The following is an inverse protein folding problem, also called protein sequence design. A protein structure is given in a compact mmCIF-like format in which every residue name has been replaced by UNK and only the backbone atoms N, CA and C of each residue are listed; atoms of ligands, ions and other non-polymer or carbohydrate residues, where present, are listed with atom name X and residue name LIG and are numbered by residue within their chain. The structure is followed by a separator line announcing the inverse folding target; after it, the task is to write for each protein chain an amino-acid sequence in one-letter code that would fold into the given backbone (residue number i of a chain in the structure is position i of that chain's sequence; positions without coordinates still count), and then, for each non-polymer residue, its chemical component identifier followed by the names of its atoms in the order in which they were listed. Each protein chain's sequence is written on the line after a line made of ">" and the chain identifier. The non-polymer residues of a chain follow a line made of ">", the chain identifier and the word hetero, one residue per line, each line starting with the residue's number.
data_IF_544079196117
#
_entry.id   IF_544079196117
#
_cell.length_a   1.000
_cell.length_b   1.000
_cell.length_c   1.000
_cell.angle_alpha   90.00
_cell.angle_beta   90.00
_cell.angle_gamma   90.00
#
_symmetry.space_group_name_H-M   'P 1'
#
loop_
_entity.id
_entity.type
_entity.pdbx_description
1 polymer ?
#
# COMPACT_ATOMS: atom_id res chain seq x y z
N UNK A 1 -13.58 -45.65 -12.40
CA UNK A 1 -12.38 -46.18 -13.19
C UNK A 1 -10.92 -45.42 -13.28
N UNK A 2 -10.18 -46.37 -12.90
CA UNK A 2 -8.80 -46.01 -12.78
C UNK A 2 -8.29 -46.07 -14.28
N UNK A 3 -8.36 -44.97 -15.48
CA UNK A 3 -7.63 -44.85 -16.31
C UNK A 3 -6.22 -44.86 -16.12
N UNK A 4 -5.52 -46.15 -16.61
CA UNK A 4 -4.36 -46.13 -16.41
C UNK A 4 -3.32 -45.66 -18.05
N UNK A 5 -2.68 -44.26 -18.07
CA UNK A 5 -2.01 -43.94 -19.22
C UNK A 5 -1.02 -44.63 -19.18
N UNK A 6 -0.66 -45.74 -19.78
CA UNK A 6 0.84 -46.28 -20.32
C UNK A 6 1.48 -45.94 -21.24
N UNK A 7 2.57 -44.73 -21.12
CA UNK A 7 2.80 -44.17 -22.26
C UNK A 7 4.14 -45.53 -22.68
N UNK A 8 4.37 -45.39 -23.72
CA UNK A 8 5.91 -46.40 -24.43
C UNK A 8 6.73 -45.33 -24.96
N UNK A 9 7.29 -45.19 -24.09
CA UNK A 9 8.89 -44.39 -24.20
C UNK A 9 9.56 -45.48 -25.19
N UNK A 10 10.12 -45.02 -26.21
CA UNK A 10 11.09 -45.11 -27.09
C UNK A 10 12.72 -45.57 -26.32
N UNK A 11 13.72 -46.57 -26.20
CA UNK A 11 15.28 -46.72 -25.93
C UNK A 11 16.03 -45.44 -26.66
N UNK A 12 15.76 -44.64 -25.19
CA UNK A 12 16.64 -43.48 -25.39
C UNK A 12 18.45 -44.26 -25.74
N UNK A 13 18.93 -44.82 -25.85
CA UNK A 13 20.18 -45.32 -26.35
C UNK A 13 20.36 -45.96 -27.61
N UNK A 14 19.50 -45.99 -28.12
CA UNK A 14 19.07 -46.24 -29.66
C UNK A 14 19.08 -45.23 -30.52
N UNK A 15 17.62 -44.13 -29.75
CA UNK A 15 17.63 -43.12 -30.54
C UNK A 15 19.06 -41.88 -30.74
N UNK A 16 19.49 -41.88 -29.49
CA UNK A 16 20.80 -41.24 -29.63
C UNK A 16 22.14 -41.70 -30.17
N UNK A 17 22.43 -43.59 -30.54
CA UNK A 17 23.04 -44.26 -31.13
C UNK A 17 23.38 -43.79 -32.81
N UNK A 18 22.34 -43.23 -33.19
CA UNK A 18 22.31 -42.93 -34.40
C UNK A 18 22.29 -41.74 -35.00
N UNK A 19 21.84 -40.74 -33.52
CA UNK A 19 22.12 -39.05 -33.74
C UNK A 19 24.13 -39.17 -33.54
N UNK A 20 24.46 -39.48 -32.76
CA UNK A 20 25.62 -39.62 -32.80
C UNK A 20 26.75 -40.29 -33.96
N UNK A 21 26.33 -41.05 -34.78
CA UNK A 21 26.91 -41.78 -36.00
C UNK A 21 26.88 -40.16 -36.86
N UNK A 22 25.89 -39.54 -37.29
CA UNK A 22 25.71 -38.43 -38.07
C UNK A 22 26.40 -37.38 -37.35
N UNK A 23 26.65 -37.05 -36.36
CA UNK A 23 27.12 -36.06 -35.91
C UNK A 23 28.75 -36.59 -36.01
N UNK A 24 29.40 -37.54 -35.68
CA UNK A 24 30.56 -38.05 -36.06
C UNK A 24 30.97 -37.89 -37.46
N UNK A 25 30.18 -37.96 -38.30
CA UNK A 25 30.04 -38.07 -39.74
C UNK A 25 30.57 -36.44 -40.36
N UNK A 26 29.55 -35.63 -39.66
CA UNK A 26 29.32 -34.48 -40.16
C UNK A 26 30.86 -33.82 -39.53
N UNK A 27 31.38 -33.80 -38.46
CA UNK A 27 32.83 -33.68 -37.73
C UNK A 27 33.79 -34.06 -38.48
N UNK A 28 33.73 -34.95 -39.12
CA UNK A 28 35.11 -35.73 -40.02
C UNK A 28 34.83 -35.42 -41.07
N UNK A 29 34.13 -34.56 -41.56
CA UNK A 29 33.73 -33.70 -42.91
C UNK A 29 34.96 -32.92 -43.30
N UNK A 30 35.40 -32.77 -44.45
CA UNK A 30 36.41 -31.67 -45.08
C UNK A 30 35.57 -31.48 -46.26
N UNK A 31 35.45 -29.97 -46.25
CA UNK A 31 34.40 -29.61 -48.03
C UNK A 31 35.39 -28.90 -48.45
N UNK A 32 36.27 -29.45 -49.28
CA UNK A 32 37.44 -28.86 -50.47
C UNK A 32 36.90 -29.05 -51.67
N UNK A 33 36.27 -29.52 -52.03
CA UNK A 33 35.84 -29.74 -53.69
C UNK A 33 34.44 -29.77 -53.95
N UNK A 34 33.64 -29.09 -54.66
CA UNK A 34 32.13 -29.21 -55.57
C UNK A 34 31.72 -30.36 -55.00
N UNK A 35 32.17 -32.10 -54.95
CA UNK A 35 31.64 -33.10 -54.95
C UNK A 35 31.66 -32.74 -53.46
N UNK A 36 32.41 -32.74 -52.52
CA UNK A 36 32.15 -32.79 -51.23
C UNK A 36 31.32 -31.68 -50.55
N UNK A 37 30.88 -30.87 -51.59
CA UNK A 37 30.04 -29.71 -51.05
C UNK A 37 28.43 -30.31 -51.35
N UNK A 38 28.67 -31.30 -52.55
CA UNK A 38 27.12 -31.96 -52.90
C UNK A 38 27.01 -33.01 -51.50
N UNK A 39 28.18 -33.91 -51.41
CA UNK A 39 27.85 -34.74 -50.81
C UNK A 39 27.48 -34.12 -49.27
N UNK A 40 28.37 -33.14 -48.83
CA UNK A 40 27.61 -32.85 -47.97
C UNK A 40 26.07 -31.77 -47.89
N UNK A 41 25.64 -31.72 -48.90
CA UNK A 41 24.55 -31.36 -48.90
C UNK A 41 23.76 -32.33 -48.81
N UNK A 42 23.65 -33.96 -49.39
CA UNK A 42 22.61 -34.55 -49.22
C UNK A 42 22.79 -35.29 -47.81
N UNK A 43 24.06 -35.56 -47.18
CA UNK A 43 24.00 -35.56 -46.31
C UNK A 43 23.15 -34.94 -44.80
N UNK A 44 23.45 -33.64 -44.91
CA UNK A 44 22.69 -32.48 -44.68
C UNK A 44 20.93 -32.51 -44.68
N UNK A 45 20.60 -32.82 -45.71
CA UNK A 45 19.70 -33.17 -46.13
C UNK A 45 18.57 -34.35 -45.34
N UNK A 46 19.60 -36.10 -45.18
CA UNK A 46 19.41 -36.74 -44.54
C UNK A 46 19.13 -36.47 -43.10
N UNK A 47 20.28 -36.11 -42.86
CA UNK A 47 20.10 -35.43 -41.22
C UNK A 47 18.70 -34.56 -40.78
N UNK A 48 18.41 -33.50 -41.36
CA UNK A 48 17.21 -32.97 -41.63
C UNK A 48 15.84 -33.57 -41.62
N UNK A 49 16.00 -34.93 -42.32
CA UNK A 49 15.21 -35.81 -42.12
C UNK A 49 14.83 -36.56 -41.19
N UNK A 50 16.30 -37.21 -40.81
CA UNK A 50 16.00 -37.59 -39.44
C UNK A 50 15.31 -36.62 -38.27
N UNK A 51 15.82 -35.66 -38.06
CA UNK A 51 15.49 -34.71 -37.26
C UNK A 51 14.44 -34.65 -36.86
N UNK A 52 12.98 -34.43 -38.08
CA UNK A 52 11.98 -34.43 -38.47
C UNK A 52 11.37 -35.87 -38.18
N UNK A 53 11.88 -36.65 -38.19
CA UNK A 53 10.57 -38.18 -37.68
C UNK A 53 10.97 -37.90 -36.25
N UNK A 54 12.58 -37.99 -35.31
CA UNK A 54 12.31 -37.77 -33.83
C UNK A 54 11.48 -36.97 -33.72
N UNK A 55 10.87 -35.67 -34.23
CA UNK A 55 9.88 -34.76 -33.59
C UNK A 55 8.73 -35.14 -33.60
N UNK A 56 8.47 -35.59 -34.89
CA UNK A 56 7.41 -36.32 -35.04
C UNK A 56 6.86 -37.65 -33.96
N UNK A 57 7.60 -38.54 -33.84
CA UNK A 57 7.93 -39.16 -32.34
C UNK A 57 7.25 -38.80 -31.32
N UNK A 58 8.56 -38.00 -30.97
CA UNK A 58 8.38 -36.91 -29.90
C UNK A 58 6.71 -36.44 -29.72
N UNK A 59 6.34 -35.37 -31.06
CA UNK A 59 4.97 -34.93 -30.83
C UNK A 59 4.07 -36.23 -31.17
N UNK A 60 4.08 -37.21 -31.72
CA UNK A 60 2.79 -38.26 -31.24
C UNK A 60 2.70 -38.71 -29.70
N UNK A 61 3.75 -39.08 -29.03
CA UNK A 61 3.85 -39.28 -27.70
C UNK A 61 3.17 -38.24 -26.88
N UNK A 62 3.50 -36.67 -26.91
CA UNK A 62 3.51 -35.82 -25.92
C UNK A 62 1.57 -35.25 -26.28
N UNK A 63 1.66 -34.95 -27.63
CA UNK A 63 -0.13 -34.61 -28.00
C UNK A 63 -0.63 -35.27 -27.23
N UNK A 64 -1.31 -36.23 -27.27
CA UNK A 64 -2.42 -36.99 -26.02
C UNK A 64 -2.25 -36.81 -24.74
N UNK A 65 -0.97 -36.36 -24.36
CA UNK A 65 -0.52 -35.85 -22.89
C UNK A 65 -0.73 -34.87 -22.43
N UNK A 66 -0.88 -33.93 -23.46
CA UNK A 66 -1.07 -32.45 -23.33
C UNK A 66 -1.91 -32.46 -23.39
N UNK A 67 -3.34 -32.71 -24.42
CA UNK A 67 -4.10 -32.81 -24.59
C UNK A 67 -5.13 -33.42 -23.23
N UNK A 68 -4.99 -34.17 -22.29
CA UNK A 68 -5.28 -34.84 -21.49
C UNK A 68 -5.02 -33.83 -20.05
N UNK A 69 -3.57 -33.44 -19.94
CA UNK A 69 -3.33 -31.98 -19.10
C UNK A 69 -4.44 -30.98 -19.36
N UNK A 70 -4.50 -30.31 -20.71
CA UNK A 70 -5.64 -29.54 -20.74
C UNK A 70 -6.78 -30.00 -20.56
N UNK A 71 -7.65 -30.72 -20.43
CA UNK A 71 -8.89 -31.27 -19.99
C UNK A 71 -8.74 -31.45 -18.80
N UNK A 72 -8.00 -31.92 -18.15
CA UNK A 72 -7.74 -31.40 -16.62
C UNK A 72 -7.92 -30.03 -16.06
N UNK A 73 -6.88 -29.76 -16.37
CA UNK A 73 -7.40 -27.97 -16.09
C UNK A 73 -8.04 -26.97 -16.73
N UNK A 74 -8.74 -27.77 -17.79
CA UNK A 74 -9.86 -27.10 -18.49
C UNK A 74 -11.35 -27.24 -17.08
N UNK A 75 -11.36 -28.48 -16.95
CA UNK A 75 -12.32 -29.05 -15.62
C UNK A 75 -12.28 -28.40 -14.51
N UNK A 76 -10.94 -28.08 -13.98
CA UNK A 76 -10.45 -26.85 -12.46
C UNK A 76 -10.83 -25.53 -12.67
N UNK A 77 -10.85 -24.87 -14.10
CA UNK A 77 -11.11 -23.68 -14.48
C UNK A 77 -11.98 -22.70 -13.84
N UNK A 78 -13.02 -23.08 -14.28
CA UNK A 78 -14.30 -22.52 -14.08
C UNK A 78 -14.68 -22.42 -12.40
N UNK A 79 -14.60 -23.86 -12.27
CA UNK A 79 -14.59 -23.52 -10.58
C UNK A 79 -13.65 -23.23 -9.43
N UNK A 80 -12.79 -22.66 -9.94
CA UNK A 80 -11.55 -22.06 -9.44
C UNK A 80 -11.93 -20.84 -9.57
N UNK A 81 -12.11 -20.13 -10.76
CA UNK A 81 -13.04 -19.38 -10.74
C UNK A 81 -13.73 -18.68 -10.06
N UNK A 82 -15.08 -19.31 -10.25
CA UNK A 82 -16.13 -19.09 -9.13
C UNK A 82 -15.63 -18.92 -7.60
N UNK A 83 -14.41 -20.22 -7.20
CA UNK A 83 -14.21 -19.51 -5.60
C UNK A 83 -13.52 -18.40 -5.59
N UNK A 84 -12.75 -18.29 -6.80
CA UNK A 84 -11.98 -16.86 -6.57
C UNK A 84 -12.72 -15.47 -6.77
N UNK A 85 -13.85 -15.65 -7.18
CA UNK A 85 -15.08 -15.08 -6.97
C UNK A 85 -15.97 -14.66 -5.76
N UNK A 86 -16.05 -15.60 -5.57
CA UNK A 86 -16.93 -15.70 -3.94
C UNK A 86 -15.98 -15.32 -2.87
N UNK A 87 -14.76 -15.57 -3.01
CA UNK A 87 -13.52 -14.98 -1.82
C UNK A 87 -13.77 -13.78 -2.19
N UNK A 88 -13.46 -13.08 -3.58
CA UNK A 88 -13.43 -11.44 -3.74
C UNK A 88 -14.72 -10.90 -2.98
N UNK A 89 -15.47 -11.16 -3.43
CA UNK A 89 -17.29 -10.71 -3.20
C UNK A 89 -17.15 -10.75 -1.41
N UNK A 90 -16.71 -11.96 -1.16
CA UNK A 90 -16.66 -12.01 0.44
C UNK A 90 -15.88 -11.26 1.32
N UNK A 91 -14.89 -11.16 0.99
CA UNK A 91 -13.59 -10.09 1.49
C UNK A 91 -13.80 -8.85 1.62
N UNK A 92 -14.31 -8.43 -0.19
CA UNK A 92 -15.03 -6.95 0.25
C UNK A 92 -16.40 -6.55 1.28
N UNK A 93 -17.17 -7.48 1.05
CA UNK A 93 -18.41 -7.41 2.24
C UNK A 93 -17.60 -7.33 3.79
N UNK A 94 -16.98 -8.15 4.07
CA UNK A 94 -15.75 -8.28 5.05
C UNK A 94 -15.35 -6.73 5.59
N UNK A 95 -15.09 -6.11 4.63
CA UNK A 95 -13.82 -4.97 4.49
C UNK A 95 -15.05 -3.64 4.72
N UNK A 96 -16.04 -3.76 3.60
CA UNK A 96 -17.30 -2.68 3.56
C UNK A 96 -17.91 -2.80 5.22
N UNK A 97 -18.34 -3.69 5.76
CA UNK A 97 -18.49 -4.09 7.14
C UNK A 97 -17.51 -3.63 8.63
N UNK A 98 -16.26 -4.03 7.86
CA UNK A 98 -15.62 -3.15 8.94
C UNK A 98 -15.04 -2.12 9.05
N UNK A 99 -15.10 -1.07 7.88
CA UNK A 99 -15.11 0.23 7.95
C UNK A 99 -16.60 1.25 8.17
N UNK A 100 -17.80 0.17 8.26
CA UNK A 100 -18.70 0.43 8.58
C UNK A 100 -18.66 1.02 10.08
N UNK A 101 -18.70 -0.21 10.54
CA UNK A 101 -18.26 -0.28 11.96
C UNK A 101 -17.32 0.76 12.58
N UNK A 102 -15.92 1.11 12.33
CA UNK A 102 -15.10 1.98 12.41
C UNK A 102 -15.89 3.29 12.13
N UNK A 103 -16.41 3.66 10.86
CA UNK A 103 -17.35 5.11 10.75
C UNK A 103 -18.43 5.01 11.85
N UNK A 104 -18.79 3.77 12.33
CA UNK A 104 -20.10 4.20 13.63
C UNK A 104 -19.33 4.67 14.57
N UNK A 105 -18.13 3.80 15.05
CA UNK A 105 -17.34 4.05 16.23
C UNK A 105 -16.57 5.06 16.62
N UNK A 106 -16.47 5.66 15.34
CA UNK A 106 -15.91 7.47 15.49
C UNK A 106 -17.05 8.34 15.43
N UNK A 107 -18.13 7.89 14.97
CA UNK A 107 -19.45 9.27 14.92
C UNK A 107 -19.81 8.98 16.22
N UNK A 108 -19.87 7.53 16.91
CA UNK A 108 -20.42 7.93 18.57
C UNK A 108 -19.56 8.09 19.50
N UNK A 109 -17.87 8.09 19.34
CA UNK A 109 -16.95 8.69 19.94
C UNK A 109 -17.06 10.63 19.91
N UNK A 110 -17.06 11.29 18.53
CA UNK A 110 -17.14 12.33 17.85
C UNK A 110 -18.44 12.90 18.71
N UNK A 111 -20.00 12.28 18.54
CA UNK A 111 -21.00 12.84 19.74
C UNK A 111 -20.48 12.85 21.38
N UNK A 112 -20.40 11.64 21.66
CA UNK A 112 -19.77 11.73 23.47
C UNK A 112 -19.13 12.65 23.24
N UNK A 113 -17.84 12.96 22.52
CA UNK A 113 -16.75 14.30 22.92
C UNK A 113 -17.73 15.21 22.55
N UNK A 114 -18.67 15.84 21.51
CA UNK A 114 -18.72 17.06 21.46
C UNK A 114 -20.55 17.20 22.78
N UNK A 115 -20.92 16.25 23.14
CA UNK A 115 -21.55 16.30 24.36
C UNK A 115 -20.94 16.54 25.85
N UNK A 116 -19.75 15.86 25.56
CA UNK A 116 -18.87 16.44 26.94
C UNK A 116 -18.26 17.08 26.81
N UNK A 117 -18.20 18.20 26.08
CA UNK A 117 -17.56 19.56 25.22
C UNK A 117 -18.76 20.42 25.99
N UNK A 118 -19.32 20.32 25.22
CA UNK A 118 -20.85 21.22 25.09
C UNK A 118 -21.33 21.09 26.76
N UNK A 119 -21.36 20.11 27.36
CA UNK A 119 -21.62 20.21 28.56
C UNK A 119 -20.42 20.93 29.85
N UNK A 120 -18.75 20.51 29.35
CA UNK A 120 -18.05 21.49 30.25
C UNK A 120 -17.96 22.42 29.49
N UNK A 121 -18.48 23.79 28.89
CA UNK A 121 -18.75 24.74 28.18
C UNK A 121 -19.89 25.60 28.64
N UNK A 122 -20.96 24.48 28.76
CA UNK A 122 -22.48 25.07 29.77
C UNK A 122 -21.73 24.86 31.49
N UNK A 123 -21.05 24.19 31.71
CA UNK A 123 -20.56 24.74 32.96
C UNK A 123 -19.33 25.69 33.50
N UNK A 124 -18.58 25.97 32.74
CA UNK A 124 -17.78 26.78 32.62
C UNK A 124 -18.24 28.28 32.71
N UNK A 125 -19.59 28.47 31.59
CA UNK A 125 -20.02 29.37 31.63
C UNK A 125 -20.61 30.03 33.25
N UNK A 126 -21.26 28.53 33.56
CA UNK A 126 -22.28 28.87 34.78
C UNK A 126 -21.02 29.00 35.72
N UNK A 127 -19.73 28.71 35.87
CA UNK A 127 -19.27 29.29 36.90
C UNK A 127 -18.79 30.56 36.81
N UNK A 128 -18.08 31.12 35.49
CA UNK A 128 -17.64 32.44 35.02
C UNK A 128 -18.73 33.37 35.13
N UNK A 129 -20.16 32.84 35.15
CA UNK A 129 -21.22 34.03 35.32
C UNK A 129 -21.25 34.21 37.43
N UNK A 130 -21.19 33.08 37.85
CA UNK A 130 -20.98 32.90 39.28
C UNK A 130 -19.47 33.77 40.03
N UNK A 131 -18.71 33.76 39.09
CA UNK A 131 -17.54 34.40 39.20
C UNK A 131 -17.82 35.89 39.36
N UNK A 132 -18.61 36.32 37.88
CA UNK A 132 -18.87 38.12 37.98
C UNK A 132 -19.60 38.07 38.63
N UNK A 133 -20.76 37.35 39.06
CA UNK A 133 -21.91 37.31 40.08
C UNK A 133 -21.28 38.09 41.36
N UNK A 134 -20.52 37.08 41.74
CA UNK A 134 -19.87 37.16 43.15
C UNK A 134 -18.68 38.73 43.41
N UNK A 135 -17.77 38.66 42.17
CA UNK A 135 -17.23 40.19 41.87
C UNK A 135 -17.81 41.37 41.99
N UNK A 136 -19.23 41.81 41.15
CA UNK A 136 -19.83 42.89 41.45
C UNK A 136 -20.40 42.59 42.84
N UNK A 137 -21.06 41.42 43.72
CA UNK A 137 -21.07 42.03 45.10
C UNK A 137 -20.17 42.29 45.97
N UNK A 138 -18.98 41.97 45.93
CA UNK A 138 -17.74 42.16 46.47
C UNK A 138 -17.35 43.96 46.35
N UNK A 139 -17.38 43.92 45.02
CA UNK A 139 -17.31 45.25 45.03
C UNK A 139 -18.34 46.28 45.53
N UNK A 140 -19.40 46.05 45.13
CA UNK A 140 -20.64 46.98 46.59
C UNK A 140 -20.31 47.06 47.49
N UNK A 141 -19.94 45.96 48.12
CA UNK A 141 -19.72 45.85 49.31
C UNK A 141 -18.29 46.67 49.66
N UNK A 142 -17.38 46.41 49.17
CA UNK A 142 -16.50 47.15 49.23
C UNK A 142 -16.74 48.88 49.05
N UNK A 143 -17.31 49.30 48.18
CA UNK A 143 -17.45 50.61 48.05
C UNK A 143 -18.62 51.56 48.78
N UNK A 144 -19.28 50.33 49.69
CA UNK A 144 -19.75 51.20 50.62
C UNK A 144 -19.25 51.33 52.12
N UNK A 145 -18.00 49.87 52.19
CA UNK A 145 -17.14 49.87 53.38
C UNK A 145 -16.41 51.50 53.13
N UNK A 146 -15.79 51.48 52.42
CA UNK A 146 -14.81 52.74 51.81
C UNK A 146 -15.80 54.18 52.23
N UNK A 147 -17.00 54.12 52.07
CA UNK A 147 -17.94 54.99 52.01
C UNK A 147 -17.86 55.62 53.29
N UNK A 148 -18.07 54.51 54.50
CA UNK A 148 -18.60 54.38 56.04
C UNK A 148 -17.15 55.08 56.56
N UNK A 149 -16.06 54.22 56.01
CA UNK A 149 -14.98 54.38 56.47
C UNK A 149 -14.12 55.99 56.08
N UNK A 150 -14.37 56.49 55.12
CA UNK A 150 -14.18 58.14 54.81
C UNK A 150 -15.63 59.09 56.13
N UNK A 151 -16.53 58.81 56.37
CA UNK A 151 -17.05 59.19 57.13
C UNK A 151 -16.87 59.06 58.56
N UNK A 152 -16.25 57.76 58.78
CA UNK A 152 -15.50 57.44 59.98
C UNK A 152 -14.50 58.57 60.12
N UNK A 153 -13.18 59.24 59.15
CA UNK A 153 -12.38 59.50 59.12
C UNK A 153 -12.82 61.11 59.34
N UNK A 154 -13.81 61.64 58.43
CA UNK A 154 -14.05 62.62 58.30
C UNK A 154 -15.03 63.06 59.84
N UNK A 155 -15.55 62.30 60.53
CA UNK A 155 -15.67 62.57 61.81
C UNK A 155 -14.66 62.67 62.97
N UNK A 156 -13.29 62.28 62.68
CA UNK A 156 -11.96 62.04 64.09
C UNK A 156 -12.20 60.61 64.51
N UNK A 157 -13.31 59.64 63.98
CA UNK A 157 -13.13 58.23 64.79
C UNK A 157 -12.36 57.04 64.20
N UNK A 158 -10.65 57.62 64.64
CA UNK A 158 -9.68 56.68 64.10
C UNK A 158 -9.91 55.25 64.42
N UNK A 159 -10.03 54.52 65.75
CA UNK A 159 -10.64 53.43 66.35
C UNK A 159 -11.85 52.73 64.94
N UNK A 160 -12.69 53.18 64.75
CA UNK A 160 -13.98 52.93 63.83
C UNK A 160 -13.28 52.90 62.13
N UNK A 161 -12.60 53.60 61.70
CA UNK A 161 -12.10 53.84 60.61
C UNK A 161 -10.88 52.66 60.59
N UNK A 162 -9.91 52.62 61.75
CA UNK A 162 -9.04 50.81 61.70
C UNK A 162 -10.63 49.81 61.17
N UNK A 163 -11.07 49.84 62.19
CA UNK A 163 -11.95 48.42 62.20
C UNK A 163 -12.80 48.53 60.68
N UNK A 164 -13.22 49.16 59.95
CA UNK A 164 -13.74 49.04 58.88
C UNK A 164 -12.86 48.81 57.50
N UNK A 165 -11.35 49.58 57.73
CA UNK A 165 -9.91 48.94 56.99
C UNK A 165 -9.74 47.06 57.05
N UNK A 166 -10.25 46.52 58.62
CA UNK A 166 -10.10 45.14 58.65
C UNK A 166 -10.65 44.74 58.07
N UNK A 167 -12.23 45.09 57.83
CA UNK A 167 -13.43 44.44 57.06
C UNK A 167 -13.32 44.64 55.62
N UNK A 168 -12.52 45.93 54.94
CA UNK A 168 -12.36 45.73 53.85
C UNK A 168 -11.42 44.80 53.71
N UNK A 169 -9.87 44.59 54.01
CA UNK A 169 -9.07 43.55 54.00
C UNK A 169 -9.91 41.72 53.97
N UNK A 170 -10.74 41.72 54.73
CA UNK A 170 -11.47 40.80 54.92
C UNK A 170 -12.72 40.27 54.12
N UNK A 171 -12.99 41.07 53.22
CA UNK A 171 -13.82 41.34 51.93
C UNK A 171 -13.07 40.88 50.80
N UNK A 172 -11.85 41.17 50.99
CA UNK A 172 -10.68 41.18 49.88
C UNK A 172 -10.04 39.82 49.82
N UNK A 173 -9.71 39.30 50.92
CA UNK A 173 -9.30 38.18 51.09
C UNK A 173 -10.29 36.99 50.41
N UNK A 174 -11.58 36.96 51.42
CA UNK A 174 -12.39 36.38 51.01
C UNK A 174 -13.14 36.26 49.55
N UNK A 175 -12.74 37.59 48.23
CA UNK A 175 -13.36 37.09 47.11
C UNK A 175 -11.75 36.28 46.63
N UNK A 176 -10.65 36.98 46.90
CA UNK A 176 -9.47 36.48 46.07
C UNK A 176 -9.72 34.55 46.40
N UNK A 177 -9.89 34.33 47.65
CA UNK A 177 -9.74 32.68 47.87
C UNK A 177 -10.80 32.12 47.11
N UNK A 178 -12.43 33.04 47.03
CA UNK A 178 -13.24 32.16 46.23
C UNK A 178 -13.01 32.21 44.97
N UNK A 179 -12.84 33.55 44.23
CA UNK A 179 -11.79 33.43 42.71
C UNK A 179 -11.30 32.31 42.17
N UNK A 180 -10.20 32.40 43.05
CA UNK A 180 -9.39 31.28 42.81
C UNK A 180 -10.04 29.32 42.97
N UNK A 181 -10.71 29.27 43.77
CA UNK A 181 -11.57 28.49 43.67
C UNK A 181 -12.25 28.33 42.86
N UNK A 182 -13.05 29.10 42.41
CA UNK A 182 -13.85 28.93 40.72
C UNK A 182 -12.93 28.74 40.17
N UNK A 183 -11.65 29.36 39.67
CA UNK A 183 -10.45 29.22 38.54
C UNK A 183 -10.30 28.23 38.40
N UNK A 184 -9.81 27.13 40.10
CA UNK A 184 -9.50 25.99 39.53
C UNK A 184 -10.35 24.84 39.35
N UNK A 185 -11.68 25.09 39.86
CA UNK A 185 -13.01 24.39 39.18
C UNK A 185 -12.94 24.53 37.91
N UNK A 186 -13.09 25.87 37.24
CA UNK A 186 -13.18 26.07 35.41
C UNK A 186 -11.94 24.98 34.51
N UNK A 187 -10.72 25.21 35.55
CA UNK A 187 -9.72 24.37 35.28
C UNK A 187 -9.95 22.87 35.17
N UNK A 188 -10.51 22.00 36.05
CA UNK A 188 -10.72 20.86 36.72
C UNK A 188 -11.81 20.45 35.59
N UNK A 189 -13.20 21.14 34.85
CA UNK A 189 -14.41 20.68 34.04
C UNK A 189 -13.73 20.82 32.50
N UNK A 190 -12.13 21.27 32.00
CA UNK A 190 -11.46 20.92 30.87
C UNK A 190 -11.02 19.80 30.68
N UNK A 191 -10.72 18.66 31.41
CA UNK A 191 -9.57 17.83 31.84
C UNK A 191 -10.32 16.28 31.70
N UNK A 192 -11.54 15.94 31.78
CA UNK A 192 -12.38 14.90 32.05
C UNK A 192 -11.99 14.29 30.71
N UNK A 193 -11.43 12.90 31.08
CA UNK A 193 -11.56 11.98 29.96
C UNK A 193 -12.40 11.06 29.49
N UNK A 194 -12.98 11.64 28.06
CA UNK A 194 -14.45 10.81 27.62
C UNK A 194 -13.21 9.18 27.40
N UNK A 195 -13.97 8.35 27.85
CA UNK A 195 -13.76 6.92 28.06
C UNK A 195 -13.75 6.64 26.48
N UNK A 196 -13.13 5.79 25.76
CA UNK A 196 -12.73 5.04 24.58
C UNK A 196 -13.72 4.13 24.26
N UNK A 197 -14.35 3.90 23.22
CA UNK A 197 -15.60 3.04 22.80
C UNK A 197 -14.45 2.09 22.40
N UNK A 198 -14.38 0.70 23.36
CA UNK A 198 -13.62 -0.47 22.90
C UNK A 198 -14.20 -1.73 22.10
N UNK A 199 -15.34 -1.06 21.20
CA UNK A 199 -16.33 -2.37 20.86
C UNK A 199 -15.07 -2.89 19.79
N UNK A 200 -14.46 -3.86 20.12
CA UNK A 200 -13.65 -4.80 19.15
C UNK A 200 -14.71 -5.64 18.04
N UNK A 201 -14.50 -5.08 17.03
CA UNK A 201 -14.63 -6.51 15.97
C UNK A 201 -14.47 -7.91 15.76
N UNK A 202 -15.57 -9.04 15.57
CA UNK A 202 -15.17 -10.01 16.26
C UNK A 202 -14.18 -10.68 14.82
N UNK A 203 -13.29 -11.08 15.78
CA UNK A 203 -11.85 -11.55 14.99
C UNK A 203 -12.72 -13.19 14.42
N UNK A 204 -12.18 -13.61 13.17
CA UNK A 204 -12.76 -14.87 12.80
C UNK A 204 -10.93 -15.78 12.50
N UNK A 205 -11.35 -16.72 13.20
CA UNK A 205 -9.64 -17.53 13.31
C UNK A 205 -9.21 -18.09 11.54
N UNK A 206 -8.16 -17.35 11.15
CA UNK A 206 -7.26 -17.42 9.85
C UNK A 206 -7.51 -16.43 8.88
N UNK A 207 -8.57 -15.11 9.09
CA UNK A 207 -8.08 -14.23 8.42
C UNK A 207 -7.74 -13.11 9.12
N UNK A 208 -6.55 -12.47 8.64
CA UNK A 208 -5.51 -11.51 8.94
C UNK A 208 -5.76 -10.56 7.72
N UNK A 209 -6.35 -9.18 7.80
CA UNK A 209 -6.00 -7.80 7.01
C UNK A 209 -4.29 -7.01 7.20
N UNK A 210 -3.85 -7.14 5.78
CA UNK A 210 -2.87 -6.44 5.97
C UNK A 210 -2.71 -5.00 4.74
N UNK A 211 -2.41 -3.71 4.93
CA UNK A 211 -1.79 -2.87 3.90
C UNK A 211 -1.47 -3.09 2.96
N UNK A 212 -1.61 -2.89 1.51
CA UNK A 212 -0.63 -2.63 0.66
C UNK A 212 -0.27 -2.16 0.27
N UNK A 213 0.70 -1.04 -0.16
CA UNK A 213 1.25 0.25 -0.57
C UNK A 213 0.98 -0.54 -1.74
N UNK A 214 0.50 0.60 -2.63
CA UNK A 214 0.58 0.67 -4.16
C UNK A 214 1.30 1.73 -4.49
N UNK A 215 2.08 2.06 -5.46
CA UNK A 215 2.36 3.42 -6.80
C UNK A 215 1.93 2.86 -7.67
N UNK A 216 1.55 4.09 -8.73
CA UNK A 216 1.27 4.14 -9.95
C UNK A 216 1.62 5.76 -10.31
N UNK A 217 2.09 5.51 -11.62
CA UNK A 217 3.15 6.31 -12.33
C UNK A 217 2.22 7.21 -13.29
N UNK A 218 1.83 8.89 -12.51
CA UNK A 218 0.98 9.31 -13.19
C UNK A 218 1.58 9.95 -14.04
N UNK A 219 2.66 10.66 -14.44
CA UNK A 219 3.75 11.38 -15.28
C UNK A 219 4.72 10.91 -15.69
N UNK A 220 4.77 10.34 -16.54
CA UNK A 220 6.25 9.49 -16.88
C UNK A 220 7.37 10.65 -17.01
N UNK A 221 7.25 11.52 -17.73
CA UNK A 221 8.11 12.72 -17.58
C UNK A 221 8.57 13.37 -16.79
N UNK A 222 8.06 13.46 -15.91
CA UNK A 222 8.12 14.01 -14.39
C UNK A 222 8.79 12.96 -13.48
N UNK A 223 8.37 11.63 -13.71
CA UNK A 223 9.32 10.37 -13.40
C UNK A 223 11.02 10.35 -14.32
N UNK A 224 10.65 10.30 -15.08
CA UNK A 224 12.31 10.57 -15.80
C UNK A 224 13.14 11.51 -15.08
N UNK A 225 12.76 12.70 -15.37
CA UNK A 225 13.25 14.05 -14.87
C UNK A 225 13.84 13.82 -13.61
N UNK A 226 13.18 13.03 -12.53
CA UNK A 226 13.33 12.74 -11.00
C UNK A 226 14.43 11.79 -11.02
N UNK A 227 14.71 10.93 -12.00
CA UNK A 227 15.51 10.13 -12.20
C UNK A 227 16.64 10.37 -12.59
N UNK A 228 16.69 11.33 -13.74
CA UNK A 228 18.16 12.28 -14.24
C UNK A 228 18.41 12.84 -12.77
N UNK A 229 17.74 13.30 -12.03
CA UNK A 229 18.52 14.20 -11.02
C UNK A 229 18.89 12.89 -10.02
N UNK A 230 18.35 12.07 -9.31
CA UNK A 230 18.52 11.26 -8.77
C UNK A 230 18.85 9.46 -9.36
N UNK A 231 20.51 9.60 -9.76
CA UNK A 231 21.16 8.10 -10.36
C UNK A 231 21.13 7.33 -9.63
N UNK A 232 20.40 7.39 -8.28
CA UNK A 232 20.39 6.16 -7.40
C UNK A 232 19.31 5.20 -7.58
N UNK A 233 17.65 5.76 -8.68
CA UNK A 233 16.62 5.55 -8.93
C UNK A 233 17.04 4.75 -10.26
N UNK A 234 18.12 4.91 -10.87
CA UNK A 234 17.75 4.22 -12.60
C UNK A 234 17.12 2.88 -12.94
N UNK A 235 17.17 2.17 -11.93
CA UNK A 235 16.59 1.17 -11.73
C UNK A 235 14.87 1.46 -11.67
N UNK A 236 14.72 2.16 -11.71
CA UNK A 236 12.99 2.72 -12.25
C UNK A 236 12.45 2.67 -13.68
N UNK A 237 13.58 2.87 -14.28
CA UNK A 237 13.78 3.08 -15.84
C UNK A 237 14.04 1.79 -16.75
N UNK A 238 13.30 1.36 -17.93
CA UNK A 238 13.85 -0.06 -18.78
C UNK A 238 13.89 0.40 -19.94
N UNK A 239 15.17 0.58 -20.38
CA UNK A 239 14.87 0.22 -22.05
C UNK A 239 14.16 -0.13 -22.64
N UNK A 240 13.54 0.24 -23.68
CA UNK A 240 12.83 0.22 -24.35
C UNK A 240 12.97 -0.56 -25.62
N UNK A 241 13.81 -2.29 -25.38
CA UNK A 241 14.49 -2.68 -26.75
C UNK A 241 14.31 -3.03 -27.71
N UNK A 242 12.67 -3.47 -27.49
CA UNK A 242 12.19 -3.48 -28.80
C UNK A 242 12.35 -2.33 -29.76
N UNK A 243 11.91 -0.82 -29.75
CA UNK A 243 11.99 0.59 -30.08
C UNK A 243 13.46 0.50 -30.78
N UNK A 244 14.60 0.31 -29.61
CA UNK A 244 15.82 0.62 -29.95
C UNK A 244 15.89 -0.43 -30.95
N UNK A 245 15.39 -2.04 -31.01
CA UNK A 245 15.70 -2.96 -32.21
C UNK A 245 14.88 -2.60 -33.69
N UNK A 246 14.00 -1.80 -33.49
CA UNK A 246 13.20 -0.87 -34.58
C UNK A 246 13.85 -0.01 -35.00
N UNK A 247 14.67 1.08 -34.54
CA UNK A 247 15.75 2.13 -34.54
C UNK A 247 16.78 1.13 -35.36
N UNK A 248 17.11 0.70 -34.87
CA UNK A 248 18.77 -0.81 -35.05
C UNK A 248 18.73 -1.28 -37.01
N UNK A 249 17.11 -2.03 -36.94
CA UNK A 249 17.22 -2.17 -38.18
C UNK A 249 16.22 -1.16 -39.08
N UNK A 250 15.53 0.13 -38.97
CA UNK A 250 15.44 0.90 -39.89
C UNK A 250 16.96 1.82 -40.01
N UNK A 251 17.82 2.04 -39.37
CA UNK A 251 18.83 2.91 -39.12
C UNK A 251 20.20 2.30 -39.62
N UNK A 252 20.40 1.12 -39.23
CA UNK A 252 21.57 0.25 -39.46
C UNK A 252 22.89 0.89 -38.67
N UNK A 253 23.80 0.98 -39.59
CA UNK A 253 25.09 1.30 -39.25
C UNK A 253 25.01 2.97 -38.63
N UNK A 254 24.01 3.59 -39.17
CA UNK A 254 24.12 5.20 -38.88
C UNK A 254 22.71 5.47 -37.56
N UNK A 255 22.67 4.53 -37.02
CA UNK A 255 21.48 4.59 -35.54
C UNK A 255 22.50 5.19 -34.65
N UNK A 256 22.77 6.65 -34.08
CA UNK A 256 23.27 7.13 -33.32
C UNK A 256 22.34 7.61 -32.04
N UNK A 257 22.37 6.75 -31.08
CA UNK A 257 21.69 6.87 -29.89
C UNK A 257 22.65 6.69 -28.70
N UNK A 258 22.98 7.85 -27.86
CA UNK A 258 24.15 7.78 -26.69
C UNK A 258 23.10 6.96 -25.81
N UNK A 259 24.68 6.06 -25.44
CA UNK A 259 24.37 4.85 -24.50
C UNK A 259 23.85 3.52 -25.15
N UNK A 260 23.29 3.81 -26.66
CA UNK A 260 23.09 2.01 -26.83
C UNK A 260 24.47 1.93 -28.26
N UNK A 261 24.37 0.57 -28.47
CA UNK A 261 25.03 0.61 -29.97
C UNK A 261 25.06 -0.63 -30.33
N UNK A 262 24.75 -0.33 -31.32
CA UNK A 262 24.23 -1.10 -32.82
C UNK A 262 25.14 -1.87 -33.73
N UNK A 263 24.96 -3.33 -33.88
CA UNK A 263 25.44 -4.17 -34.37
C UNK A 263 25.00 -4.79 -35.31
N UNK A 264 25.79 -5.83 -36.38
CA UNK A 264 25.22 -6.79 -37.54
C UNK A 264 25.47 -8.09 -37.18
N UNK A 265 24.47 -9.28 -36.82
CA UNK A 265 25.42 -10.30 -37.11
C UNK A 265 24.36 -11.54 -38.23
N UNK A 266 25.57 -12.36 -38.75
CA UNK A 266 25.21 -13.21 -39.72
C UNK A 266 24.75 -14.42 -39.56
N UNK A 267 23.68 -14.89 -40.01
CA UNK A 267 23.23 -15.86 -39.96
C UNK A 267 22.57 -16.77 -41.22
N UNK A 268 23.32 -18.19 -41.33
CA UNK A 268 23.09 -19.07 -42.06
C UNK A 268 21.73 -20.37 -41.91
N UNK A 269 20.81 -20.10 -42.43
CA UNK A 269 19.52 -21.37 -42.49
C UNK A 269 19.27 -21.50 -43.54
N UNK A 270 18.82 -23.19 -43.39
CA UNK A 270 18.40 -24.07 -44.04
C UNK A 270 16.77 -24.85 -43.67
N UNK A 271 16.10 -24.56 -44.70
CA UNK A 271 14.46 -25.09 -44.21
C UNK A 271 14.28 -26.51 -45.26
N UNK A 272 13.95 -27.26 -43.95
CA UNK A 272 13.33 -28.75 -44.98
C UNK A 272 12.33 -28.49 -45.97
N UNK A 273 12.63 -29.10 -47.17
CA UNK A 273 11.14 -29.24 -48.13
C UNK A 273 9.91 -30.15 -47.03
#
# INVERSE_FOLDING_TARGET
>A
MQETVAVSVPDGSALSGSAQRALNGANSMVIDSNEMYQIAGDDLATIKRRQKELEEQRTGIVKPLNEAVKRINDMFRAPMEFLTQAEGILKRRMLTYTEEQERKRRAEEAKLRAEAERRAAEERTRLEAQRRADEERARIEQEKLERERQVALEAGDTVKAARIEARVEGVQEALEIKSDAVAQQVSLVGSAPVVPITAAAPTVKGISSRGVWKAEVTDKLALVKFVAANPQYINLLEPATKELGAIAKALKANAVIDGVRIYEDKILSSRSA
#
